data_IF_896119101796
#
_entry.id   IF_896119101796
#
_cell.length_a   1.000
_cell.length_b   1.000
_cell.length_c   1.000
_cell.angle_alpha   90.00
_cell.angle_beta   90.00
_cell.angle_gamma   90.00
#
_symmetry.space_group_name_H-M   'P 1'
#
loop_
_entity.id
_entity.type
_entity.pdbx_description
1 polymer ?
#
# COMPACT_ATOMS: atom_id res chain seq x y z
N UNK A 1 -45.41 -28.10 -0.13
CA UNK A 1 -44.23 -26.94 -0.60
C UNK A 1 -43.60 -27.78 -2.05
N UNK A 2 -44.63 -28.10 -3.58
CA UNK A 2 -43.46 -28.86 -4.31
C UNK A 2 -42.80 -27.37 -4.81
N UNK A 3 -41.13 -27.34 -5.07
CA UNK A 3 -40.22 -26.62 -5.20
C UNK A 3 -40.26 -26.89 -6.56
N UNK A 4 -40.87 -26.44 -7.39
CA UNK A 4 -40.29 -26.93 -9.19
C UNK A 4 -39.24 -26.40 -9.60
N UNK A 5 -38.57 -27.73 -9.72
CA UNK A 5 -36.96 -27.86 -10.20
C UNK A 5 -36.79 -27.09 -11.03
N UNK A 6 -37.45 -27.04 -12.54
CA UNK A 6 -37.71 -26.68 -13.65
C UNK A 6 -37.42 -24.95 -13.69
N UNK A 7 -38.26 -24.69 -12.89
CA UNK A 7 -38.39 -22.79 -12.79
C UNK A 7 -36.99 -22.58 -12.40
N UNK A 8 -36.74 -23.11 -10.72
CA UNK A 8 -36.06 -22.76 -10.14
C UNK A 8 -34.06 -23.17 -10.67
N UNK A 9 -34.29 -24.48 -11.77
CA UNK A 9 -33.08 -24.45 -12.54
C UNK A 9 -32.98 -23.15 -13.73
N UNK A 10 -33.87 -22.65 -14.26
CA UNK A 10 -33.85 -21.46 -15.22
C UNK A 10 -32.93 -20.59 -14.74
N UNK A 11 -34.06 -20.48 -13.44
CA UNK A 11 -33.55 -19.07 -12.39
C UNK A 11 -32.38 -18.78 -12.38
N UNK A 12 -31.41 -19.75 -11.57
CA UNK A 12 -30.38 -20.40 -11.15
C UNK A 12 -29.31 -20.29 -12.15
N UNK A 13 -29.59 -20.83 -14.21
CA UNK A 13 -29.00 -20.53 -15.07
C UNK A 13 -29.25 -18.91 -15.36
N UNK A 14 -29.94 -18.26 -14.91
CA UNK A 14 -29.91 -16.92 -15.20
C UNK A 14 -28.88 -16.18 -14.26
N UNK A 15 -29.23 -16.45 -12.84
CA UNK A 15 -28.07 -15.28 -11.94
C UNK A 15 -26.79 -15.99 -11.99
N UNK A 16 -26.35 -17.07 -12.22
CA UNK A 16 -25.45 -17.88 -12.84
C UNK A 16 -24.44 -16.77 -13.88
N UNK A 17 -25.49 -16.89 -14.94
CA UNK A 17 -25.62 -16.31 -16.78
C UNK A 17 -25.29 -14.24 -16.53
N UNK A 18 -25.79 -14.01 -14.83
CA UNK A 18 -25.62 -12.80 -14.50
C UNK A 18 -24.50 -12.75 -13.85
N UNK A 19 -24.11 -13.14 -13.35
CA UNK A 19 -23.23 -13.23 -12.05
C UNK A 19 -21.31 -13.38 -13.12
N UNK A 20 -21.85 -14.48 -14.13
CA UNK A 20 -20.75 -14.66 -14.71
C UNK A 20 -20.32 -13.46 -16.15
N UNK A 21 -21.47 -11.95 -16.27
CA UNK A 21 -21.43 -11.32 -16.92
C UNK A 21 -20.81 -10.27 -16.13
N UNK A 22 -20.76 -9.86 -14.73
CA UNK A 22 -20.55 -9.21 -13.90
C UNK A 22 -19.16 -9.02 -13.24
N UNK A 23 -18.76 -10.74 -13.48
CA UNK A 23 -17.46 -10.74 -13.15
C UNK A 23 -16.25 -10.65 -14.14
N UNK A 24 -16.63 -10.63 -16.11
CA UNK A 24 -15.79 -10.16 -16.90
C UNK A 24 -16.03 -8.50 -17.09
N UNK A 25 -17.06 -7.99 -16.57
CA UNK A 25 -16.53 -6.86 -16.71
C UNK A 25 -16.13 -5.81 -15.12
N UNK A 26 -15.87 -6.98 -14.00
CA UNK A 26 -15.27 -6.39 -13.23
C UNK A 26 -13.34 -6.63 -13.52
N UNK A 27 -12.96 -7.34 -14.78
CA UNK A 27 -11.86 -7.76 -15.40
C UNK A 27 -11.86 -6.22 -16.52
N UNK A 28 -12.24 -5.39 -16.50
CA UNK A 28 -11.72 -4.61 -17.20
C UNK A 28 -10.41 -4.24 -16.57
N UNK A 29 -9.57 -4.15 -17.62
CA UNK A 29 -8.27 -3.94 -16.98
C UNK A 29 -8.16 -2.77 -16.84
N UNK A 30 -8.56 -2.06 -15.55
CA UNK A 30 -7.72 -0.64 -15.07
C UNK A 30 -6.52 -0.82 -15.80
N UNK A 31 -6.15 -0.16 -17.01
CA UNK A 31 -5.30 -0.29 -17.77
C UNK A 31 -4.97 1.43 -17.53
N UNK A 32 -4.84 1.78 -16.63
CA UNK A 32 -3.94 2.96 -15.34
C UNK A 32 -2.70 2.80 -15.61
N UNK A 33 -2.23 3.00 -16.88
CA UNK A 33 -0.75 3.15 -16.86
C UNK A 33 -0.04 3.87 -15.99
N UNK A 34 -0.01 3.85 -14.53
CA UNK A 34 0.41 4.35 -14.11
C UNK A 34 1.80 4.26 -14.20
N UNK A 35 2.10 4.98 -14.96
CA UNK A 35 3.80 5.56 -15.72
C UNK A 35 4.01 6.85 -14.41
N UNK A 36 3.41 6.94 -12.97
CA UNK A 36 4.17 7.64 -11.85
C UNK A 36 5.17 6.82 -11.58
N UNK A 37 6.08 6.70 -11.73
CA UNK A 37 7.88 6.48 -10.93
C UNK A 37 7.08 5.94 -9.66
N UNK A 38 6.57 5.40 -9.17
CA UNK A 38 6.92 5.27 -7.50
C UNK A 38 7.86 5.55 -7.05
N UNK A 39 8.53 6.43 -6.67
CA UNK A 39 10.13 6.68 -5.83
C UNK A 39 9.83 5.53 -4.67
N UNK A 40 9.99 4.17 -4.76
CA UNK A 40 9.93 3.37 -3.69
C UNK A 40 11.19 3.43 -2.49
N UNK A 41 10.81 4.18 -1.72
CA UNK A 41 11.85 4.61 -0.50
C UNK A 41 12.17 3.27 0.18
N UNK A 42 13.12 2.88 0.07
CA UNK A 42 13.69 1.58 1.03
C UNK A 42 14.19 1.67 2.51
N UNK A 43 14.60 3.44 2.80
CA UNK A 43 14.61 3.69 4.08
C UNK A 43 14.49 5.24 4.26
N UNK A 44 14.94 5.50 5.20
CA UNK A 44 14.88 6.76 5.34
C UNK A 44 16.23 7.35 6.67
N UNK A 45 16.40 8.53 6.63
CA UNK A 45 16.91 8.67 7.87
C UNK A 45 16.12 10.24 8.67
N UNK A 46 16.14 10.08 10.27
CA UNK A 46 16.11 11.41 11.16
C UNK A 46 17.38 11.72 11.11
N UNK A 47 17.08 13.34 10.71
CA UNK A 47 18.07 14.63 11.07
C UNK A 47 17.65 15.37 12.01
N UNK A 48 18.36 15.65 13.43
CA UNK A 48 18.31 16.58 14.29
C UNK A 48 18.76 18.27 13.43
N UNK A 49 17.75 19.18 14.57
CA UNK A 49 18.05 20.42 13.74
C UNK A 49 19.82 20.61 14.14
N UNK A 50 20.90 19.92 14.42
CA UNK A 50 22.05 20.12 14.50
C UNK A 50 22.69 19.44 13.64
N UNK A 51 22.15 19.09 12.32
CA UNK A 51 22.42 18.39 11.01
C UNK A 51 23.20 16.63 11.68
N UNK A 52 22.75 16.03 12.39
CA UNK A 52 23.17 14.80 13.07
C UNK A 52 22.14 13.99 13.21
N UNK A 53 22.23 13.08 12.28
CA UNK A 53 21.17 11.21 12.19
C UNK A 53 21.38 11.27 13.37
N UNK A 54 20.12 11.03 13.55
CA UNK A 54 19.42 10.35 15.30
C UNK A 54 19.32 8.81 14.83
N UNK A 55 18.93 8.60 13.52
CA UNK A 55 17.71 7.23 13.52
C UNK A 55 18.07 7.31 12.20
N UNK A 56 18.26 6.03 11.54
CA UNK A 56 18.00 5.18 10.12
C UNK A 56 17.39 4.23 10.28
N UNK A 57 16.52 4.03 8.78
CA UNK A 57 15.61 2.34 8.94
C UNK A 57 16.59 2.52 7.47
N UNK A 58 16.46 0.96 7.11
CA UNK A 58 17.05 1.16 5.80
C UNK A 58 16.74 -0.40 5.95
N UNK A 59 15.53 -1.15 4.60
CA UNK A 59 15.48 -2.53 4.34
C UNK A 59 15.26 -3.07 5.76
N UNK A 60 14.57 -2.63 6.69
CA UNK A 60 14.16 -3.52 7.81
C UNK A 60 15.13 -3.67 8.90
N UNK A 61 16.32 -2.95 8.67
CA UNK A 61 17.01 -3.08 9.68
C UNK A 61 17.18 -1.52 10.25
N UNK A 62 17.22 -1.25 11.37
CA UNK A 62 17.73 0.39 12.72
C UNK A 62 18.60 0.65 13.07
N UNK A 63 18.72 1.49 12.97
CA UNK A 63 20.09 2.10 13.44
C UNK A 63 19.53 3.61 14.56
N UNK A 64 20.66 3.65 15.80
CA UNK A 64 20.21 4.81 16.49
C UNK A 64 18.68 4.57 17.30
N UNK A 65 17.88 5.95 17.82
CA UNK A 65 17.15 5.60 18.86
C UNK A 65 16.47 7.29 18.56
N UNK A 66 14.92 7.38 19.02
CA UNK A 66 14.38 8.79 19.17
C UNK A 66 14.23 8.32 20.85
N UNK A 67 14.71 9.24 21.91
CA UNK A 67 13.65 9.84 23.25
C UNK A 67 13.43 10.91 23.32
N UNK A 68 11.98 11.22 23.70
CA UNK A 68 11.24 12.62 23.72
C UNK A 68 10.25 12.10 25.13
N UNK A 69 10.65 12.89 25.75
CA UNK A 69 9.97 13.43 27.00
C UNK A 69 8.54 14.02 27.06
N UNK A 70 7.51 13.88 27.70
CA UNK A 70 6.58 14.50 27.97
C UNK A 70 6.51 15.81 27.85
N UNK A 71 5.56 16.61 27.06
CA UNK A 71 5.40 18.17 27.02
C UNK A 71 7.05 18.80 25.93
N UNK A 72 7.87 17.67 25.55
CA UNK A 72 8.86 18.30 24.23
C UNK A 72 8.51 18.20 23.13
N UNK A 73 8.93 19.47 22.34
CA UNK A 73 8.86 19.37 20.70
C UNK A 73 10.10 18.63 20.36
N UNK A 74 10.18 18.33 19.32
CA UNK A 74 11.20 17.69 18.25
C UNK A 74 11.12 17.58 17.22
N UNK A 75 12.18 18.34 16.62
CA UNK A 75 12.07 19.17 15.21
C UNK A 75 13.17 18.15 14.19
N UNK A 76 12.87 17.69 13.38
CA UNK A 76 13.74 16.29 12.78
C UNK A 76 13.33 16.83 11.37
N UNK A 77 14.33 16.35 10.55
CA UNK A 77 14.42 16.60 9.10
C UNK A 77 14.27 14.75 8.56
N UNK A 78 13.86 14.77 7.77
CA UNK A 78 13.70 13.19 7.22
C UNK A 78 14.41 13.56 5.62
N UNK A 79 15.45 12.54 5.81
CA UNK A 79 16.15 12.01 3.72
C UNK A 79 15.52 10.55 3.54
N UNK A 80 14.96 10.56 2.52
CA UNK A 80 14.37 9.48 2.23
C UNK A 80 15.63 8.40 1.26
N UNK A 81 15.61 7.25 1.74
CA UNK A 81 16.84 6.57 0.73
C UNK A 81 16.49 5.23 -0.10
N UNK A 82 17.03 5.33 -1.52
CA UNK A 82 16.56 4.61 -2.54
C UNK A 82 17.46 3.39 -2.06
N UNK A 83 17.20 2.24 -3.25
CA UNK A 83 17.63 0.89 -2.69
C UNK A 83 19.09 0.70 -2.60
N UNK A 84 19.68 1.86 -3.27
CA UNK A 84 21.46 2.25 -3.13
C UNK A 84 22.08 2.29 -1.73
N UNK A 85 20.44 2.91 -0.90
CA UNK A 85 21.30 3.05 0.40
C UNK A 85 21.36 4.71 0.40
N UNK A 86 21.51 5.38 -0.70
CA UNK A 86 22.05 7.16 -1.02
C UNK A 86 20.44 7.53 -0.75
N UNK A 87 20.32 9.06 -0.35
CA UNK A 87 19.17 10.07 -0.28
C UNK A 87 18.93 10.09 -2.00
N UNK A 88 17.57 10.23 -2.15
CA UNK A 88 17.06 10.07 -3.05
C UNK A 88 16.84 11.77 -3.30
#
# INVERSE_FOLDING_TARGET
MTIDFEKSSRSLVSIFGIFLALFIVSCEDDDHAHEEEHTDAEGFILESSSETEVYREFKGTKTGSIILNAGETLELSVHFLGDDGKEL
#
